data_IF_455382912770
#
_entry.id   IF_455382912770
#
_cell.length_a   1.000
_cell.length_b   1.000
_cell.length_c   1.000
_cell.angle_alpha   90.00
_cell.angle_beta   90.00
_cell.angle_gamma   90.00
#
_symmetry.space_group_name_H-M   'P 1'
#
loop_
_entity.id
_entity.type
_entity.pdbx_description
1 polymer ?
#
# COMPACT_ATOMS: atom_id res chain seq x y z
N UNK A 1 9.71 10.87 -14.64
CA UNK A 1 8.42 9.97 -15.89
C UNK A 1 7.56 9.21 -14.93
N UNK A 2 6.81 9.63 -14.60
CA UNK A 2 5.45 8.47 -14.01
C UNK A 2 5.48 7.50 -15.29
N UNK A 3 5.10 6.65 -14.99
CA UNK A 3 4.85 5.69 -15.91
C UNK A 3 3.53 5.10 -14.73
N UNK A 4 2.05 5.95 -15.68
CA UNK A 4 0.98 5.50 -14.98
C UNK A 4 0.52 4.18 -16.06
N UNK A 5 0.46 2.94 -14.87
CA UNK A 5 0.29 1.92 -15.50
C UNK A 5 -1.18 1.88 -16.09
N UNK A 6 -1.34 1.46 -16.99
CA UNK A 6 -2.75 1.49 -18.34
C UNK A 6 -3.47 0.61 -17.88
N UNK A 7 -4.66 1.25 -17.50
CA UNK A 7 -5.30 0.34 -16.90
C UNK A 7 -5.93 -0.78 -17.18
N UNK A 8 -6.40 -0.99 -18.80
CA UNK A 8 -6.92 -1.43 -19.98
C UNK A 8 -5.68 -2.88 -19.49
N UNK A 9 -4.98 -2.81 -19.73
CA UNK A 9 -3.41 -3.62 -19.62
C UNK A 9 -3.46 -4.84 -18.17
N UNK A 10 -3.89 -3.81 -17.49
CA UNK A 10 -4.28 -4.58 -15.70
C UNK A 10 -5.23 -5.49 -15.79
N UNK A 11 -6.28 -5.40 -16.50
CA UNK A 11 -7.30 -5.60 -16.77
C UNK A 11 -8.78 -5.49 -15.36
N UNK A 12 -8.52 -4.31 -14.98
CA UNK A 12 -9.15 -3.59 -13.96
C UNK A 12 -10.57 -3.28 -14.19
N UNK A 13 -11.61 -4.07 -13.40
CA UNK A 13 -13.11 -3.95 -13.35
C UNK A 13 -13.35 -2.94 -13.68
N UNK A 14 -14.37 -2.37 -14.90
CA UNK A 14 -14.57 -0.56 -14.92
C UNK A 14 -15.37 -0.32 -13.33
N UNK A 15 -16.16 -1.61 -13.15
CA UNK A 15 -16.73 -0.64 -11.90
C UNK A 15 -15.41 0.08 -10.78
N UNK A 16 -14.62 -0.60 -10.79
CA UNK A 16 -13.69 -0.27 -9.66
C UNK A 16 -13.10 1.03 -9.83
N UNK A 17 -13.13 1.06 -11.16
CA UNK A 17 -12.34 2.68 -11.59
C UNK A 17 -13.42 3.89 -11.43
N UNK A 18 -14.50 3.03 -11.26
CA UNK A 18 -15.96 3.98 -11.62
C UNK A 18 -16.16 4.12 -9.72
N UNK A 19 -15.96 3.43 -9.33
CA UNK A 19 -15.85 3.61 -7.91
C UNK A 19 -14.97 4.59 -6.82
N UNK A 20 -13.07 4.14 -7.74
CA UNK A 20 -12.30 5.23 -7.35
C UNK A 20 -12.07 6.65 -7.69
N UNK A 21 -12.98 6.95 -9.43
CA UNK A 21 -13.26 8.09 -9.28
C UNK A 21 -14.61 8.85 -8.72
N UNK A 22 -15.02 7.86 -7.85
CA UNK A 22 -16.56 8.51 -7.51
C UNK A 22 -15.46 9.15 -5.35
N UNK A 23 -14.59 8.09 -5.55
CA UNK A 23 -14.06 8.42 -3.83
C UNK A 23 -12.86 9.86 -4.49
N UNK A 24 -12.37 9.78 -5.43
CA UNK A 24 -11.33 10.99 -5.29
C UNK A 24 -12.34 12.42 -5.50
N UNK A 25 -13.53 12.77 -6.13
CA UNK A 25 -14.20 13.49 -6.25
C UNK A 25 -14.88 14.16 -4.56
N UNK A 26 -14.87 13.36 -3.34
CA UNK A 26 -15.16 13.88 -3.00
C UNK A 26 -14.36 14.83 -1.74
N UNK A 27 -15.21 16.07 -1.47
CA UNK A 27 -14.58 16.72 -0.34
C UNK A 27 -13.37 16.47 0.43
N UNK A 28 -12.44 17.44 0.54
CA UNK A 28 -11.51 16.81 1.10
C UNK A 28 -11.17 16.72 2.75
N UNK A 29 -12.72 17.27 3.54
CA UNK A 29 -13.05 17.36 4.53
C UNK A 29 -13.58 15.82 4.50
N UNK A 30 -14.72 15.17 3.73
CA UNK A 30 -15.28 13.79 3.36
C UNK A 30 -14.52 12.50 3.88
N UNK A 31 -13.30 13.26 2.43
CA UNK A 31 -11.85 11.90 2.56
C UNK A 31 -10.98 12.31 3.72
N UNK A 32 -10.55 13.04 4.35
CA UNK A 32 -9.93 12.93 5.69
C UNK A 32 -10.63 12.34 7.02
N UNK A 33 -12.06 12.56 7.00
CA UNK A 33 -13.00 11.60 7.95
C UNK A 33 -12.64 10.97 7.64
N UNK A 34 -13.23 9.51 6.75
CA UNK A 34 -13.24 8.15 6.54
C UNK A 34 -12.22 7.83 5.57
N UNK A 35 -10.89 8.49 5.53
CA UNK A 35 -9.32 7.90 5.02
C UNK A 35 -8.47 6.84 6.02
N UNK A 36 -8.34 7.44 7.36
CA UNK A 36 -8.14 6.58 8.35
C UNK A 36 -8.64 5.58 8.84
N UNK A 37 -8.72 4.38 8.22
CA UNK A 37 -8.81 2.77 8.61
C UNK A 37 -7.47 2.06 9.66
N UNK A 38 -7.97 1.81 10.49
CA UNK A 38 -6.76 0.87 11.27
C UNK A 38 -6.80 -0.71 10.49
N UNK A 39 -5.62 -0.58 9.81
CA UNK A 39 -5.65 -1.84 9.15
C UNK A 39 -4.67 -2.69 10.14
N UNK A 40 -4.45 -3.57 10.58
CA UNK A 40 -3.61 -4.80 11.89
C UNK A 40 -2.52 -5.04 9.68
N UNK A 41 -0.93 -4.61 10.63
CA UNK A 41 0.21 -5.00 9.07
C UNK A 41 0.58 -5.92 10.01
N UNK A 42 0.74 -7.53 9.56
CA UNK A 42 1.09 -8.84 9.82
C UNK A 42 2.79 -8.24 9.94
N UNK A 43 2.94 -8.75 11.13
CA UNK A 43 4.41 -8.62 11.66
C UNK A 43 5.00 -7.23 11.77
N UNK A 44 4.37 -6.16 11.47
CA UNK A 44 4.93 -4.55 11.54
C UNK A 44 4.07 -4.36 13.14
N UNK A 45 2.81 -4.56 13.14
CA UNK A 45 2.66 -3.99 14.31
C UNK A 45 2.56 -5.37 15.09
N UNK A 46 3.64 -5.98 15.19
CA UNK A 46 3.40 -7.22 16.14
C UNK A 46 4.49 -6.73 17.44
N UNK A 47 5.14 -5.96 17.35
CA UNK A 47 6.51 -5.69 17.98
C UNK A 47 6.20 -3.83 17.97
N UNK A 48 6.70 -3.47 18.83
CA UNK A 48 6.79 -1.93 19.51
C UNK A 48 7.80 -1.27 18.60
N UNK A 49 9.22 -1.78 18.03
CA UNK A 49 10.24 -1.43 17.08
C UNK A 49 11.30 -2.40 16.55
N UNK A 50 11.63 -2.13 15.24
CA UNK A 50 13.10 -3.16 15.28
C UNK A 50 13.78 -2.12 14.38
N UNK A 51 14.67 -2.68 14.68
CA UNK A 51 16.30 -1.77 14.19
C UNK A 51 17.01 -3.31 13.26
N UNK A 52 17.92 -2.41 12.49
CA UNK A 52 18.79 -3.17 11.81
C UNK A 52 20.19 -2.36 11.28
N UNK A 53 21.53 -3.27 11.65
CA UNK A 53 22.61 -2.16 11.39
C UNK A 53 22.93 -1.51 9.87
N UNK A 54 22.56 -2.59 9.01
CA UNK A 54 22.30 -2.00 7.69
C UNK A 54 20.95 -1.99 6.58
N UNK A 55 20.96 -1.14 5.50
CA UNK A 55 19.90 -1.01 4.99
C UNK A 55 19.86 -2.56 4.04
N UNK A 56 20.28 -3.11 4.18
CA UNK A 56 20.64 -5.03 3.24
C UNK A 56 19.87 -5.62 4.29
N UNK A 57 20.31 -6.24 5.02
CA UNK A 57 19.71 -6.81 6.28
C UNK A 57 18.11 -6.18 6.50
N UNK A 58 17.70 -4.98 6.47
CA UNK A 58 16.53 -4.48 6.68
C UNK A 58 15.92 -4.86 5.14
N UNK A 59 16.23 -5.37 3.54
CA UNK A 59 15.64 -5.68 2.53
C UNK A 59 15.19 -7.30 2.99
N UNK A 60 16.86 -7.30 3.40
CA UNK A 60 16.43 -9.61 3.28
C UNK A 60 14.92 -9.70 4.49
N UNK A 61 15.24 -9.10 5.62
CA UNK A 61 14.34 -8.99 6.68
C UNK A 61 12.95 -8.93 6.27
N UNK A 62 12.44 -7.84 5.16
CA UNK A 62 11.71 -7.25 4.43
C UNK A 62 10.65 -8.70 3.66
N UNK A 63 11.84 -8.83 2.74
CA UNK A 63 11.68 -9.83 1.77
C UNK A 63 10.87 -11.23 2.32
N UNK A 64 11.83 -11.93 3.68
CA UNK A 64 11.32 -13.21 4.32
C UNK A 64 10.04 -13.15 5.07
N UNK A 65 10.18 -11.65 5.81
CA UNK A 65 8.96 -11.41 6.61
C UNK A 65 7.97 -11.43 6.72
N UNK A 66 7.58 -9.94 5.55
CA UNK A 66 6.35 -9.29 5.01
C UNK A 66 5.90 -9.99 3.90
N UNK A 67 4.12 -10.01 4.13
CA UNK A 67 3.72 -10.13 3.19
C UNK A 67 4.24 -9.17 1.76
N UNK A 68 3.83 -9.45 0.74
CA UNK A 68 4.22 -9.05 -0.85
C UNK A 68 2.97 -7.75 -0.84
N UNK A 69 2.01 -8.13 -0.75
CA UNK A 69 0.81 -7.40 -0.45
C UNK A 69 1.40 -5.63 0.07
N UNK A 70 2.28 -5.71 1.36
CA UNK A 70 2.71 -4.51 1.89
C UNK A 70 3.66 -3.54 1.49
N UNK A 71 4.29 -4.07 -0.16
CA UNK A 71 5.39 -3.18 -1.12
C UNK A 71 6.82 -3.24 -0.51
N UNK A 72 7.15 -3.87 0.37
CA UNK A 72 8.33 -3.80 1.30
C UNK A 72 9.19 -5.03 0.06
N UNK A 73 9.18 -5.74 -0.53
CA UNK A 73 10.25 -6.76 -0.79
C UNK A 73 10.70 -6.29 -2.23
N UNK A 74 11.64 -6.40 -2.83
CA UNK A 74 12.25 -5.95 -4.32
C UNK A 74 11.46 -6.38 -5.62
N UNK A 75 11.24 -5.36 -6.58
CA UNK A 75 10.57 -5.20 -7.25
C UNK A 75 11.46 -5.61 -8.82
#
# INVERSE_FOLDING_TARGET
MSGQADPEKLNIPREWLEDFEAAARRPLEVRMRYSFIKTYKPVLDDASYRSFDTMEEYRQWCEKNLPAWLGYGRL
#
